data_IF_352209235862
#
_entry.id   IF_352209235862
#
_cell.length_a   1.000
_cell.length_b   1.000
_cell.length_c   1.000
_cell.angle_alpha   90.00
_cell.angle_beta   90.00
_cell.angle_gamma   90.00
#
_symmetry.space_group_name_H-M   'P 1'
#
loop_
_entity.id
_entity.type
_entity.pdbx_description
1 polymer ?
#
# COMPACT_ATOMS: atom_id res chain seq x y z
N UNK A 1 10.04 2.98 5.10
CA UNK A 1 8.85 3.94 6.35
C UNK A 1 8.85 4.66 4.99
N UNK A 2 7.49 5.62 5.38
CA UNK A 2 6.99 6.60 4.40
C UNK A 2 7.25 7.49 5.39
N UNK A 3 7.93 8.97 5.58
CA UNK A 3 8.88 9.72 6.47
C UNK A 3 8.84 10.96 4.97
N UNK A 4 9.06 11.71 5.55
CA UNK A 4 9.30 13.26 4.36
C UNK A 4 10.56 13.30 3.39
N UNK A 5 11.50 12.40 3.99
CA UNK A 5 12.72 12.35 3.42
C UNK A 5 12.44 11.31 2.05
N UNK A 6 12.04 10.51 2.55
CA UNK A 6 11.76 9.66 1.61
C UNK A 6 10.44 9.48 0.53
N UNK A 7 9.59 10.86 0.81
CA UNK A 7 8.54 11.12 0.06
C UNK A 7 9.27 11.60 -1.13
N UNK A 8 10.13 12.77 -0.70
CA UNK A 8 10.63 13.94 -2.03
C UNK A 8 11.49 13.13 -3.23
N UNK A 9 12.27 12.26 -2.84
CA UNK A 9 12.46 10.93 -3.93
C UNK A 9 11.40 10.59 -4.72
N UNK A 10 10.12 9.98 -4.39
CA UNK A 10 9.13 9.94 -5.26
C UNK A 10 8.20 10.83 -5.85
N UNK A 11 8.52 11.73 -5.32
CA UNK A 11 7.71 12.85 -6.15
C UNK A 11 8.40 12.86 -7.41
N UNK A 12 9.61 13.28 -6.82
CA UNK A 12 10.83 13.71 -8.15
C UNK A 12 10.90 12.80 -9.21
N UNK A 13 10.54 11.68 -8.84
CA UNK A 13 9.95 10.54 -10.44
C UNK A 13 8.63 10.27 -10.77
N UNK A 14 7.64 10.54 -9.85
CA UNK A 14 6.55 10.79 -10.37
C UNK A 14 6.64 11.93 -11.48
N UNK A 15 7.50 13.22 -11.23
CA UNK A 15 7.68 14.33 -11.94
C UNK A 15 7.94 14.16 -13.12
N UNK A 16 8.77 13.31 -12.95
CA UNK A 16 9.63 12.90 -14.69
C UNK A 16 8.57 12.02 -15.78
N UNK A 17 7.88 10.87 -15.37
CA UNK A 17 6.60 10.54 -15.99
C UNK A 17 5.31 11.45 -16.52
N UNK A 18 4.83 12.52 -15.50
CA UNK A 18 3.81 13.29 -15.68
C UNK A 18 3.94 14.79 -14.78
N UNK A 19 3.70 15.79 -15.21
CA UNK A 19 3.29 17.13 -15.28
C UNK A 19 1.92 17.19 -14.25
N UNK A 20 0.84 16.42 -14.09
CA UNK A 20 -0.15 16.84 -13.82
C UNK A 20 -0.51 16.40 -12.14
N UNK A 21 -1.64 17.42 -11.80
CA UNK A 21 -1.78 17.02 -10.59
C UNK A 21 -2.24 15.62 -9.91
N UNK A 22 -1.90 15.40 -9.06
CA UNK A 22 -1.91 13.88 -8.22
C UNK A 22 -2.68 13.91 -7.43
N UNK A 23 -3.96 12.94 -8.17
CA UNK A 23 -5.44 13.29 -7.68
C UNK A 23 -5.96 12.18 -6.22
N UNK A 24 -5.15 10.65 -6.44
CA UNK A 24 -5.35 9.97 -5.32
C UNK A 24 -4.05 9.46 -4.83
N UNK A 25 -4.38 9.37 -4.00
CA UNK A 25 -3.07 8.40 -2.75
C UNK A 25 -3.91 6.93 -2.35
N UNK A 26 -3.32 5.61 -2.45
CA UNK A 26 -3.92 4.41 -2.11
C UNK A 26 -3.28 4.32 -1.16
N UNK A 27 -3.64 3.87 0.31
CA UNK A 27 -3.04 3.63 1.36
C UNK A 27 -3.21 1.79 0.97
N UNK A 28 -1.78 1.10 0.81
CA UNK A 28 -2.21 -0.43 1.45
C UNK A 28 -2.93 -1.40 2.25
N UNK A 29 -2.32 -0.58 3.54
CA UNK A 29 -2.76 -1.05 4.49
C UNK A 29 -2.06 -0.12 5.75
N UNK A 30 -1.96 0.36 6.79
CA UNK A 30 -2.04 0.94 8.18
C UNK A 30 -0.60 1.26 8.16
N UNK A 31 -0.07 0.12 7.97
CA UNK A 31 1.36 0.48 8.67
C UNK A 31 2.58 1.71 8.35
N UNK A 32 2.88 1.71 8.86
CA UNK A 32 3.76 3.37 8.94
C UNK A 32 4.72 3.31 7.51
N UNK A 33 5.25 2.08 6.84
CA UNK A 33 5.99 2.40 5.99
C UNK A 33 5.28 2.63 4.43
N UNK A 34 3.75 2.57 4.78
CA UNK A 34 2.68 2.36 3.60
C UNK A 34 1.73 3.86 3.78
N UNK A 35 1.63 3.96 4.74
CA UNK A 35 0.73 5.09 5.20
C UNK A 35 1.26 6.82 5.79
N UNK A 36 2.43 6.61 6.03
CA UNK A 36 2.83 7.80 6.80
C UNK A 36 3.12 8.99 6.16
N UNK A 37 3.19 8.82 4.74
CA UNK A 37 3.73 9.82 3.64
C UNK A 37 2.31 10.83 3.12
N UNK A 38 1.37 10.25 3.52
CA UNK A 38 -0.04 11.02 3.25
C UNK A 38 0.01 12.37 3.04
N UNK A 39 -0.06 12.73 3.89
CA UNK A 39 0.51 14.70 4.55
C UNK A 39 0.97 15.27 3.03
N UNK A 40 2.36 14.66 2.26
CA UNK A 40 3.29 15.21 1.16
C UNK A 40 2.47 15.16 0.07
N UNK A 41 1.51 14.43 -0.61
CA UNK A 41 0.75 14.84 -1.61
C UNK A 41 -0.81 15.17 -1.56
N UNK A 42 -1.27 15.71 -0.33
CA UNK A 42 -1.92 16.61 -0.17
C UNK A 42 -2.53 18.06 -0.96
N UNK A 43 -3.24 18.40 -2.49
CA UNK A 43 -4.61 17.96 -1.84
C UNK A 43 -5.17 17.00 -2.62
N UNK A 44 -4.00 15.69 -2.68
CA UNK A 44 -4.86 14.28 -3.13
C UNK A 44 -5.82 14.08 -2.21
N UNK A 45 -6.71 13.11 -2.64
CA UNK A 45 -8.06 12.58 -2.41
C UNK A 45 -6.61 11.23 -1.52
N UNK A 46 -7.01 11.02 -0.30
CA UNK A 46 -6.50 9.69 0.69
C UNK A 46 -7.19 8.53 0.35
N UNK A 47 -7.18 7.29 -0.13
CA UNK A 47 -8.31 6.24 -0.22
C UNK A 47 -7.74 4.84 0.46
N UNK A 48 -8.56 3.89 0.85
CA UNK A 48 -8.14 3.01 1.84
C UNK A 48 -9.59 2.14 2.29
N UNK A 49 -9.30 0.70 2.60
CA UNK A 49 -10.03 -0.05 3.29
C UNK A 49 -10.48 0.82 4.24
N UNK A 50 -11.63 0.34 4.98
CA UNK A 50 -12.21 0.74 6.13
C UNK A 50 -11.56 0.48 7.34
N UNK A 51 -11.06 -1.24 7.33
CA UNK A 51 -10.12 -1.40 8.59
C UNK A 51 -8.97 -1.21 8.67
N UNK A 52 -8.63 -0.17 7.46
CA UNK A 52 -6.98 0.65 7.44
C UNK A 52 -7.02 2.07 7.62
N UNK A 53 -8.43 2.53 7.66
CA UNK A 53 -8.47 4.13 8.19
C UNK A 53 -8.48 3.88 9.75
N UNK A 54 -9.58 2.59 9.97
CA UNK A 54 -9.68 2.01 11.72
C UNK A 54 -8.78 2.47 12.56
N UNK A 55 -7.71 1.34 12.09
CA UNK A 55 -6.46 0.69 12.45
C UNK A 55 -5.61 1.78 12.24
N UNK A 56 -5.11 2.86 11.49
CA UNK A 56 -4.73 3.78 11.40
C UNK A 56 -4.84 4.67 12.67
N UNK A 57 -6.13 4.99 12.98
CA UNK A 57 -6.64 6.42 14.25
C UNK A 57 -6.45 5.29 15.28
N UNK A 58 -6.99 4.07 15.46
CA UNK A 58 -6.87 3.08 16.55
C UNK A 58 -4.83 3.30 17.01
N UNK A 59 -4.00 3.14 16.00
CA UNK A 59 -2.94 2.88 16.75
C UNK A 59 -2.17 4.43 16.96
N UNK A 60 -2.41 5.58 16.02
CA UNK A 60 -1.96 6.65 16.14
C UNK A 60 -0.72 7.19 15.63
N UNK A 61 -0.31 7.94 16.17
CA UNK A 61 1.26 8.53 15.66
C UNK A 61 2.47 8.27 16.59
N UNK A 62 2.75 7.22 17.87
CA UNK A 62 3.16 7.44 18.99
C UNK A 62 4.75 7.82 18.23
N UNK A 63 5.25 8.96 18.27
CA UNK A 63 6.13 9.49 17.88
C UNK A 63 7.57 9.19 18.95
N UNK A 64 7.09 8.67 20.23
CA UNK A 64 7.88 7.99 20.72
C UNK A 64 9.04 6.86 20.89
N UNK A 65 7.91 6.18 20.49
CA UNK A 65 7.98 4.99 20.31
C UNK A 65 9.20 4.39 18.53
N UNK A 66 8.04 5.59 17.79
CA UNK A 66 8.97 5.43 16.70
C UNK A 66 10.72 6.09 16.55
N UNK A 67 10.64 7.10 17.59
CA UNK A 67 12.00 7.40 17.41
C UNK A 67 12.50 6.39 18.32
N UNK A 68 12.35 5.69 19.20
CA UNK A 68 13.31 4.62 19.45
C UNK A 68 13.35 3.14 18.54
N UNK A 69 12.22 2.78 17.84
CA UNK A 69 12.46 2.47 16.99
C UNK A 69 13.54 2.47 15.43
N UNK A 70 13.36 3.60 15.41
CA UNK A 70 14.24 3.91 14.38
C UNK A 70 14.69 5.57 14.12
N UNK A 71 15.75 5.88 15.55
CA UNK A 71 16.26 7.00 15.56
C UNK A 71 16.49 7.79 14.47
N UNK A 72 17.00 7.05 13.27
CA UNK A 72 17.59 7.61 12.08
C UNK A 72 16.40 8.97 11.24
N UNK A 73 15.49 8.57 11.63
CA UNK A 73 14.03 9.65 10.91
C UNK A 73 13.48 10.04 12.13
N UNK A 74 14.53 10.65 13.20
CA UNK A 74 13.85 11.17 14.37
C UNK A 74 13.28 12.85 13.73
N UNK A 75 14.06 13.70 12.88
CA UNK A 75 13.74 14.89 12.37
C UNK A 75 12.42 14.56 11.65
N UNK A 76 12.07 13.06 10.46
CA UNK A 76 10.78 13.30 10.12
C UNK A 76 9.99 12.91 10.78
N UNK A 77 9.98 12.16 11.78
CA UNK A 77 8.64 11.88 12.59
C UNK A 77 8.26 13.31 13.72
N UNK A 78 8.88 13.88 13.72
CA UNK A 78 8.65 15.21 14.16
C UNK A 78 7.69 15.99 13.35
N UNK A 79 8.18 15.97 12.02
CA UNK A 79 7.66 16.39 11.26
C UNK A 79 6.05 15.63 10.56
N UNK A 80 5.88 14.40 10.98
CA UNK A 80 4.99 13.36 10.63
C UNK A 80 3.30 13.78 10.90
N UNK A 81 2.70 13.97 10.31
CA UNK A 81 1.24 14.21 10.84
C UNK A 81 0.12 13.00 10.00
N UNK A 82 0.07 12.57 10.69
CA UNK A 82 -0.89 11.18 10.69
C UNK A 82 -2.41 11.63 10.13
N UNK A 83 -2.28 11.31 8.69
CA UNK A 83 -3.54 11.74 8.04
C UNK A 83 -4.06 10.30 6.64
N UNK A 84 -5.17 10.38 7.54
CA UNK A 84 -6.38 9.21 7.57
C UNK A 84 -6.81 9.08 6.16
N UNK A 85 -7.42 8.17 5.36
CA UNK A 85 -8.11 7.90 4.47
C UNK A 85 -9.68 8.77 4.50
N UNK A 86 -9.73 9.99 3.65
CA UNK A 86 -10.58 10.47 3.42
C UNK A 86 -11.71 9.75 2.93
N UNK A 87 -11.87 8.84 1.81
CA UNK A 87 -12.29 8.11 1.22
C UNK A 87 -12.44 6.57 1.02
N UNK A 88 -13.29 6.00 1.77
CA UNK A 88 -13.03 4.62 2.50
C UNK A 88 -14.03 3.68 1.52
N UNK A 89 -13.52 2.48 1.13
CA UNK A 89 -14.25 1.29 0.57
C UNK A 89 -14.01 -0.25 1.41
N UNK A 90 -15.08 -1.13 1.33
CA UNK A 90 -14.92 -2.25 2.22
C UNK A 90 -14.72 -3.40 0.79
N UNK A 91 -15.22 -3.79 0.01
CA UNK A 91 -14.79 -5.14 -0.87
C UNK A 91 -14.36 -4.77 -2.03
N UNK A 92 -14.39 -3.58 -2.56
CA UNK A 92 -14.01 -3.22 -4.29
C UNK A 92 -14.41 -1.69 -4.05
N UNK A 93 -13.32 -1.03 -4.99
CA UNK A 93 -13.59 0.45 -5.51
C UNK A 93 -13.39 0.29 -7.05
N UNK A 94 -13.96 0.98 -7.86
CA UNK A 94 -13.11 1.03 -9.30
C UNK A 94 -13.07 2.59 -9.57
N UNK A 95 -12.23 3.01 -9.57
CA UNK A 95 -11.53 4.13 -10.07
C UNK A 95 -11.06 4.69 -11.67
N UNK A 96 -12.08 5.20 -12.45
CA UNK A 96 -12.01 5.45 -13.73
C UNK A 96 -11.03 7.04 -13.57
N UNK A 97 -9.23 6.37 -14.39
CA UNK A 97 -8.99 7.49 -14.88
C UNK A 97 -8.53 7.95 -16.09
N UNK A 98 -9.87 8.70 -16.46
CA UNK A 98 -9.26 8.91 -18.00
C UNK A 98 -9.88 7.61 -19.00
N UNK A 99 -9.04 7.15 -19.58
CA UNK A 99 -9.12 6.10 -19.91
C UNK A 99 -8.76 4.65 -19.48
N UNK A 100 -7.78 4.97 -18.00
CA UNK A 100 -7.94 3.40 -17.31
C UNK A 100 -8.48 3.10 -16.32
N UNK A 101 -8.83 2.20 -15.93
CA UNK A 101 -9.32 1.50 -14.97
C UNK A 101 -8.48 1.14 -13.63
N UNK A 102 -8.68 2.08 -12.66
CA UNK A 102 -7.99 1.06 -11.31
C UNK A 102 -9.01 0.12 -10.23
N UNK A 103 -8.45 -0.49 -9.75
CA UNK A 103 -9.85 -1.60 -9.35
C UNK A 103 -8.48 -1.78 -8.05
N UNK A 104 -9.78 -1.20 -6.96
CA UNK A 104 -9.07 -1.31 -5.31
C UNK A 104 -9.48 -2.70 -5.00
N UNK A 105 -8.89 -3.63 -4.50
CA UNK A 105 -9.50 -4.73 -3.99
C UNK A 105 -9.37 -5.72 -2.82
N UNK A 106 -10.17 -5.68 -1.79
CA UNK A 106 -9.77 -6.25 -0.72
C UNK A 106 -10.15 -7.48 -0.56
N UNK A 107 -8.81 -8.36 -0.41
CA UNK A 107 -8.79 -9.29 -0.88
C UNK A 107 -9.74 -10.23 0.33
N UNK A 108 -9.99 -9.98 1.75
CA UNK A 108 -10.25 -10.39 3.03
C UNK A 108 -8.59 -9.99 3.85
N UNK A 109 -8.81 -10.54 5.28
CA UNK A 109 -7.70 -10.35 6.47
C UNK A 109 -6.46 -10.90 5.53
N UNK A 110 -5.92 -10.48 5.17
CA UNK A 110 -4.02 -10.79 5.17
C UNK A 110 -2.94 -10.52 5.70
N UNK A 111 -2.54 -9.87 5.62
CA UNK A 111 -1.25 -9.07 6.04
C UNK A 111 -1.68 -8.09 7.33
N UNK A 112 -3.12 -7.37 7.28
CA UNK A 112 -3.81 -6.81 7.88
C UNK A 112 -5.46 -7.00 7.53
N UNK A 113 -5.64 -6.26 8.69
CA UNK A 113 -7.65 -6.86 8.26
C UNK A 113 -7.78 -5.56 7.47
N UNK A 114 -6.94 -4.67 7.33
CA UNK A 114 -7.24 -3.63 6.31
C UNK A 114 -6.70 -3.96 5.01
N UNK A 115 -6.28 -4.72 4.27
CA UNK A 115 -5.25 -4.90 3.34
C UNK A 115 -6.57 -4.11 1.81
N UNK A 116 -5.30 -3.98 1.29
CA UNK A 116 -5.82 -2.94 -0.18
C UNK A 116 -4.63 -3.55 -1.25
N UNK A 117 -5.42 -4.25 -2.32
CA UNK A 117 -4.78 -5.10 -3.76
C UNK A 117 -4.83 -3.65 -4.77
N UNK A 118 -4.01 -3.15 -5.30
CA UNK A 118 -3.98 -2.34 -6.83
C UNK A 118 -4.03 -2.89 -8.08
N UNK A 119 -5.23 -3.58 -8.84
CA UNK A 119 -4.95 -4.30 -9.95
C UNK A 119 -5.57 -2.87 -10.84
N UNK A 120 -4.82 -3.12 -12.13
CA UNK A 120 -4.72 -2.69 -13.48
C UNK A 120 -4.75 -3.85 -14.47
N UNK A 121 -6.15 -3.59 -14.99
CA UNK A 121 -6.64 -4.76 -15.31
C UNK A 121 -6.18 -4.89 -16.81
N UNK A 122 -6.12 -3.53 -18.07
CA UNK A 122 -5.77 -3.27 -19.35
C UNK A 122 -3.72 -4.04 -19.15
N UNK A 123 -3.33 -3.60 -17.76
CA UNK A 123 -1.78 -3.72 -17.69
C UNK A 123 -1.62 -5.18 -17.37
N UNK A 124 -2.15 -5.88 -16.53
CA UNK A 124 -2.60 -6.63 -16.02
C UNK A 124 -0.75 -6.47 -15.24
N UNK A 125 -1.73 -5.52 -14.62
CA UNK A 125 -0.37 -5.28 -13.13
C UNK A 125 -1.15 -5.10 -11.74
N UNK A 126 -0.69 -6.04 -10.98
CA UNK A 126 -0.92 -5.78 -9.22
C UNK A 126 0.23 -5.29 -8.53
N UNK A 127 -0.17 -4.62 -7.41
CA UNK A 127 0.72 -3.69 -6.52
C UNK A 127 -0.61 -4.93 -5.61
N UNK A 128 0.07 -5.59 -4.50
CA UNK A 128 -0.49 -6.35 -3.55
C UNK A 128 -0.20 -5.74 -2.40
N UNK A 129 0.39 -4.69 -1.98
CA UNK A 129 1.11 -4.22 -1.02
C UNK A 129 1.53 -5.67 -0.43
N UNK A 130 1.49 -5.68 1.08
CA UNK A 130 2.64 -6.69 2.00
C UNK A 130 1.45 -7.77 2.31
N UNK A 131 0.49 -8.07 1.25
CA UNK A 131 -0.02 -9.28 0.65
C UNK A 131 1.17 -10.37 -0.04
N UNK A 132 2.26 -9.55 -0.42
CA UNK A 132 3.23 -10.51 -1.04
C UNK A 132 4.41 -9.72 -0.63
N UNK A 133 5.61 -10.43 -0.05
CA UNK A 133 7.21 -10.35 -0.42
C UNK A 133 7.83 -10.93 -0.81
N UNK A 134 8.98 -10.40 -1.63
CA UNK A 134 9.95 -11.07 -1.79
C UNK A 134 11.73 -10.78 -0.77
N UNK A 135 12.30 -12.25 -0.37
CA UNK A 135 13.43 -12.27 0.41
C UNK A 135 12.99 -12.08 2.02
N UNK A 136 12.16 -11.81 2.17
CA UNK A 136 11.08 -11.59 4.03
C UNK A 136 10.48 -11.99 4.19
N UNK A 137 10.33 -12.85 5.25
CA UNK A 137 9.47 -13.18 6.21
C UNK A 137 8.47 -12.01 6.65
N UNK A 138 7.40 -11.47 6.04
CA UNK A 138 6.41 -10.30 6.68
C UNK A 138 5.84 -10.79 7.89
N UNK A 139 5.64 -9.71 8.83
CA UNK A 139 5.50 -9.42 10.29
C UNK A 139 4.18 -9.68 10.19
N UNK A 140 3.50 -10.55 10.35
CA UNK A 140 2.31 -11.48 10.76
C UNK A 140 1.26 -11.09 12.31
N UNK A 141 1.81 -9.66 12.54
CA UNK A 141 1.35 -9.11 14.02
C UNK A 141 -0.55 -9.23 13.94
N UNK A 142 -0.62 -8.18 13.01
CA UNK A 142 -1.79 -8.06 12.46
C UNK A 142 -2.78 -8.51 11.91
N UNK A 143 -2.26 -9.59 11.13
CA UNK A 143 -2.79 -10.61 9.77
C UNK A 143 -3.11 -11.55 10.52
N UNK A 144 -3.58 -12.35 9.47
CA UNK A 144 -4.92 -13.52 9.36
C UNK A 144 -4.17 -14.70 8.75
N UNK A 145 -3.09 -15.37 9.43
CA UNK A 145 -1.66 -16.35 8.59
C UNK A 145 -2.78 -17.31 7.56
N UNK A 146 -3.60 -17.94 7.98
CA UNK A 146 -4.61 -18.82 7.60
C UNK A 146 -5.11 -18.41 6.17
N UNK A 147 -5.78 -16.87 6.30
CA UNK A 147 -6.72 -16.35 4.93
C UNK A 147 -5.33 -15.98 4.22
N UNK A 148 -4.16 -15.41 4.60
CA UNK A 148 -3.66 -14.45 3.89
C UNK A 148 -2.73 -15.83 2.68
N UNK A 149 -2.50 -17.47 3.53
CA UNK A 149 -2.06 -18.25 2.40
C UNK A 149 -3.11 -18.40 1.29
N UNK A 150 -4.55 -18.29 1.76
CA UNK A 150 -5.55 -18.50 0.74
C UNK A 150 -5.51 -17.00 -0.04
N UNK A 151 -5.73 -16.28 0.29
CA UNK A 151 -5.55 -14.96 -0.42
C UNK A 151 -4.15 -15.17 -1.49
N UNK A 152 -3.08 -15.33 -1.16
CA UNK A 152 -1.74 -15.10 -1.84
C UNK A 152 -1.72 -16.56 -3.32
N UNK A 153 -2.80 -17.52 -2.23
CA UNK A 153 -2.87 -18.96 -3.53
C UNK A 153 -3.89 -18.05 -4.58
N UNK A 154 -5.09 -17.52 -4.29
CA UNK A 154 -6.23 -16.89 -4.68
C UNK A 154 -5.60 -15.99 -6.36
N UNK A 155 -4.46 -15.25 -5.66
CA UNK A 155 -3.98 -13.66 -6.57
C UNK A 155 -3.84 -14.59 -8.40
N UNK A 156 -3.48 -15.36 -8.80
CA UNK A 156 -3.04 -15.96 -10.18
C UNK A 156 -4.34 -16.91 -10.60
N UNK A 157 -5.65 -17.41 -9.62
CA UNK A 157 -6.43 -17.90 -10.17
C UNK A 157 -7.63 -17.20 -10.31
N UNK A 158 -7.39 -15.68 -9.20
CA UNK A 158 -8.52 -14.49 -10.04
C UNK A 158 -8.22 -13.40 -10.23
N UNK A 159 -6.98 -13.30 -10.53
CA UNK A 159 -6.98 -12.07 -11.53
C UNK A 159 -5.80 -12.65 -12.60
N UNK A 160 -6.18 -11.87 -13.63
CA UNK A 160 -4.65 -12.12 -15.06
C UNK A 160 -3.99 -11.33 -14.49
N UNK A 161 -3.10 -11.60 -13.76
CA UNK A 161 -1.62 -10.91 -13.40
C UNK A 161 -0.69 -10.99 -13.91
N UNK A 162 -0.14 -10.30 -14.85
CA UNK A 162 1.34 -11.04 -15.65
C UNK A 162 2.78 -9.98 -15.03
N UNK A 163 2.01 -9.31 -14.26
CA UNK A 163 3.42 -8.83 -13.05
C UNK A 163 2.58 -8.22 -11.63
N UNK A 164 3.66 -8.55 -10.80
CA UNK A 164 3.39 -8.38 -9.73
C UNK A 164 4.20 -7.24 -8.87
N UNK A 165 3.64 -5.88 -8.23
CA UNK A 165 4.72 -5.51 -7.28
C UNK A 165 4.52 -5.29 -5.77
N UNK A 166 5.39 -6.32 -5.16
CA UNK A 166 5.41 -6.71 -3.90
C UNK A 166 5.00 -5.43 -3.30
N UNK A 167 4.86 -5.52 -1.81
CA UNK A 167 4.99 -4.37 -0.77
C UNK A 167 6.30 -3.87 -0.54
N UNK A 168 7.46 -5.13 -0.42
CA UNK A 168 9.02 -4.98 -0.44
C UNK A 168 9.12 -6.43 -1.42
N UNK A 169 10.73 -5.72 -1.63
CA UNK A 169 11.48 -6.32 -3.02
C UNK A 169 11.28 -5.71 -4.01
N UNK A 170 11.75 -6.98 -4.97
CA UNK A 170 11.69 -6.41 -6.38
C UNK A 170 10.49 -7.02 -6.87
N UNK A 171 10.42 -6.41 -8.24
CA UNK A 171 9.27 -6.44 -9.39
C UNK A 171 9.34 -8.20 -9.58
N UNK A 172 7.96 -8.60 -9.48
CA UNK A 172 8.28 -10.27 -10.16
C UNK A 172 7.16 -10.16 -11.38
N UNK A 173 7.46 -10.56 -12.30
CA UNK A 173 7.15 -11.16 -13.63
C UNK A 173 6.59 -12.40 -13.39
N UNK A 174 5.38 -13.07 -13.71
CA UNK A 174 4.78 -14.10 -14.15
C UNK A 174 5.82 -15.42 -14.50
N UNK A 175 6.91 -15.04 -15.09
CA UNK A 175 7.56 -16.09 -15.57
C UNK A 175 8.42 -16.55 -14.21
N UNK A 176 8.57 -15.78 -13.31
CA UNK A 176 9.62 -15.86 -12.12
C UNK A 176 8.27 -16.02 -10.80
N UNK A 177 7.09 -16.30 -10.97
CA UNK A 177 6.34 -17.10 -9.78
C UNK A 177 5.92 -18.15 -10.25
N UNK A 178 6.05 -19.12 -11.71
CA UNK A 178 5.94 -20.23 -11.56
C UNK A 178 6.78 -20.90 -11.16
N UNK A 179 6.43 -21.68 -10.09
CA UNK A 179 7.50 -22.57 -9.40
C UNK A 179 8.01 -23.34 -9.84
N UNK A 180 9.39 -24.15 -9.88
CA UNK A 180 10.07 -25.18 -10.78
C UNK A 180 8.79 -26.42 -10.83
#
# INVERSE_FOLDING_TARGET
>A
MMVASMVDPYLKEIRKVTGKPIRYVVNTHHHVDHSFGNQFYLPAEVVSHQGCREAMLARGADVNTLNELFPQYREDWARTQLIPATITYQDKMIVHLGGRVVELLHPGPAHTYGDTMVYLPQDKVLFSGDVAFHYLTPLARDGHVSNWIKVADGIFKHLDVTTLMPGHGPVTIRKCLAKP
#
